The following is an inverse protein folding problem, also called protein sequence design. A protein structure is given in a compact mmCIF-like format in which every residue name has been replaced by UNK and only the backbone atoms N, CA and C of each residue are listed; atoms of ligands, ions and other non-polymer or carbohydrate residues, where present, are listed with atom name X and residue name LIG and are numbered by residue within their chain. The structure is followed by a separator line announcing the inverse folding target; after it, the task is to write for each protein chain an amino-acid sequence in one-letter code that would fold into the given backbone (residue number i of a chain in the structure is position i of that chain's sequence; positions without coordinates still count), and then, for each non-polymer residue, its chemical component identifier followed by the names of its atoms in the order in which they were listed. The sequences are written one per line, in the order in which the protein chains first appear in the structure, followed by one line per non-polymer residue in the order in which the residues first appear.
data_IF_991462127636
#
_entry.id   IF_991462127636
#
_cell.length_a   1.000
_cell.length_b   1.000
_cell.length_c   1.000
_cell.angle_alpha   90.00
_cell.angle_beta   90.00
_cell.angle_gamma   90.00
#
_symmetry.space_group_name_H-M   'P 1'
#
loop_
_entity.id
_entity.type
_entity.pdbx_description
1 polymer ?
#
# COMPACT_ATOMS: atom_id res chain seq x y z
N UNK A 1 5.92 65.93 -9.92
CA UNK A 1 5.03 64.49 -10.60
C UNK A 1 5.88 64.15 -11.54
N UNK A 2 5.92 62.74 -11.33
CA UNK A 2 5.47 61.26 -10.70
C UNK A 2 6.58 60.82 -10.67
N UNK A 3 6.83 59.68 -9.76
CA UNK A 3 7.20 58.58 -9.25
C UNK A 3 6.58 57.41 -9.77
N UNK A 4 7.90 56.82 -10.85
CA UNK A 4 7.82 55.45 -11.33
C UNK A 4 8.07 54.37 -10.21
N UNK A 5 7.26 53.70 -10.02
CA UNK A 5 7.60 52.61 -8.99
C UNK A 5 7.80 51.26 -10.01
N UNK A 6 9.00 51.42 -10.38
CA UNK A 6 9.89 49.98 -10.99
C UNK A 6 9.37 48.43 -10.01
N UNK A 7 8.30 47.83 -10.89
CA UNK A 7 7.39 46.26 -10.43
C UNK A 7 8.80 45.69 -10.50
N UNK A 8 10.07 45.37 -9.20
CA UNK A 8 10.56 43.97 -9.44
C UNK A 8 10.13 42.97 -8.38
N UNK A 9 9.24 42.01 -8.74
CA UNK A 9 8.54 41.12 -8.12
C UNK A 9 8.99 39.98 -8.43
N UNK A 10 9.74 39.48 -6.99
CA UNK A 10 10.48 38.73 -6.37
C UNK A 10 10.39 37.30 -7.07
N UNK A 11 11.54 36.86 -8.57
CA UNK A 11 11.42 35.65 -8.28
C UNK A 11 11.96 34.67 -6.76
N UNK A 12 11.06 34.68 -6.41
CA UNK A 12 11.46 33.18 -5.52
C UNK A 12 12.26 31.94 -6.34
N UNK A 13 13.36 32.38 -6.33
CA UNK A 13 14.66 30.85 -6.40
C UNK A 13 13.99 29.98 -5.64
N UNK A 14 13.04 28.62 -6.07
CA UNK A 14 12.69 27.46 -5.26
C UNK A 14 14.32 27.25 -5.13
N UNK A 15 14.70 26.96 -4.42
CA UNK A 15 16.20 26.33 -3.59
C UNK A 15 16.42 24.34 -3.86
N UNK A 16 16.16 24.37 -5.05
CA UNK A 16 16.03 22.48 -5.63
C UNK A 16 16.85 22.29 -4.67
N UNK A 17 18.28 22.26 -4.53
CA UNK A 17 19.10 21.82 -3.52
C UNK A 17 18.63 21.85 -2.29
N UNK A 18 18.11 22.44 -1.22
CA UNK A 18 17.25 22.22 -0.07
C UNK A 18 16.58 20.97 -0.54
N UNK A 19 15.23 21.14 -1.35
CA UNK A 19 14.38 20.26 -1.82
C UNK A 19 15.00 18.78 -2.20
N UNK A 20 16.06 18.23 -2.51
CA UNK A 20 16.80 17.30 -2.88
C UNK A 20 17.19 16.52 -1.88
N UNK A 21 18.20 17.36 -0.89
CA UNK A 21 18.22 16.69 0.16
C UNK A 21 17.09 16.89 1.09
N UNK A 22 16.25 17.16 0.84
CA UNK A 22 14.90 16.76 2.29
C UNK A 22 14.10 15.89 1.57
N UNK A 23 13.90 15.59 0.13
CA UNK A 23 13.61 14.04 -0.39
C UNK A 23 14.26 13.14 -0.09
N UNK A 24 15.57 13.71 -0.69
CA UNK A 24 16.62 12.40 0.26
C UNK A 24 16.22 11.54 1.29
N UNK A 25 16.33 13.01 2.54
CA UNK A 25 16.12 11.96 3.82
C UNK A 25 14.19 11.27 4.08
N UNK A 26 13.33 11.85 2.95
CA UNK A 26 12.37 10.85 3.43
C UNK A 26 12.21 9.82 2.50
N UNK A 27 13.46 9.86 1.35
CA UNK A 27 13.16 8.42 0.66
C UNK A 27 14.07 7.79 1.12
N UNK A 28 14.93 7.88 1.86
CA UNK A 28 15.68 6.94 2.91
C UNK A 28 14.64 6.61 4.23
N UNK A 29 14.03 7.52 4.73
CA UNK A 29 12.63 6.99 6.15
C UNK A 29 11.64 6.59 5.74
N UNK A 30 11.13 6.42 5.08
CA UNK A 30 9.83 6.11 4.75
C UNK A 30 9.58 4.92 4.27
N UNK A 31 10.47 4.07 3.29
CA UNK A 31 10.91 2.74 3.22
C UNK A 31 11.06 2.07 4.17
N UNK A 32 11.77 2.59 5.79
CA UNK A 32 12.90 1.95 6.42
C UNK A 32 11.35 2.11 7.51
N UNK A 33 10.48 2.59 7.81
CA UNK A 33 9.67 2.84 8.56
C UNK A 33 8.15 1.55 8.02
N UNK A 34 8.34 1.77 6.56
CA UNK A 34 7.17 0.75 5.82
C UNK A 34 7.73 -0.83 6.46
N UNK A 35 9.13 -1.07 6.45
CA UNK A 35 9.73 -2.59 6.62
C UNK A 35 9.23 -2.81 7.83
N UNK A 36 9.93 -1.81 9.17
CA UNK A 36 9.63 -2.10 10.45
C UNK A 36 7.80 -2.33 10.49
N UNK A 37 6.58 -1.46 10.25
CA UNK A 37 5.50 -1.54 10.57
C UNK A 37 5.23 -3.37 9.80
N UNK A 38 6.10 -3.92 8.70
CA UNK A 38 5.23 -4.85 7.98
C UNK A 38 5.78 -6.28 8.84
N UNK A 39 7.22 -6.32 9.39
CA UNK A 39 7.45 -7.04 10.70
C UNK A 39 6.63 -7.06 11.40
N UNK A 40 6.15 -6.29 12.31
CA UNK A 40 5.37 -6.06 12.97
C UNK A 40 4.04 -6.60 12.99
N UNK A 41 3.52 -6.25 11.51
CA UNK A 41 2.15 -6.74 11.30
C UNK A 41 2.28 -8.01 10.62
N UNK A 42 3.25 -8.47 10.19
CA UNK A 42 3.56 -10.19 9.48
C UNK A 42 3.91 -11.02 10.50
N UNK A 43 4.20 -10.00 12.00
CA UNK A 43 4.20 -11.57 12.99
C UNK A 43 3.13 -12.21 13.82
N UNK A 44 3.58 -13.84 13.75
CA UNK A 44 2.74 -14.98 14.39
C UNK A 44 1.67 -14.27 14.90
N UNK A 45 2.42 -12.73 16.17
CA UNK A 45 1.63 -11.85 17.17
C UNK A 45 0.46 -11.43 16.91
N UNK A 46 0.53 -10.69 15.71
CA UNK A 46 0.10 -9.61 14.60
C UNK A 46 -1.21 -10.50 14.13
N UNK A 47 -0.46 -11.65 13.21
CA UNK A 47 -1.42 -12.44 13.10
C UNK A 47 -2.73 -13.23 13.19
N UNK A 48 -2.34 -13.22 14.76
CA UNK A 48 -3.16 -13.95 15.32
C UNK A 48 -4.45 -12.73 16.07
N UNK A 49 -3.73 -11.53 16.34
CA UNK A 49 -4.78 -10.31 16.71
C UNK A 49 -5.34 -10.28 15.31
N UNK A 50 -4.88 -10.20 14.18
CA UNK A 50 -5.87 -9.61 13.11
C UNK A 50 -6.88 -11.04 12.65
N UNK A 51 -7.10 -12.06 13.26
CA UNK A 51 -7.16 -13.42 12.81
C UNK A 51 -8.76 -13.50 14.02
N UNK A 52 -8.34 -13.48 15.49
CA UNK A 52 -9.38 -12.58 16.43
C UNK A 52 -10.25 -11.33 15.89
N UNK A 53 -9.77 -10.30 15.24
CA UNK A 53 -10.37 -9.51 14.86
C UNK A 53 -11.66 -9.63 13.72
N UNK A 54 -10.93 -10.65 12.81
CA UNK A 54 -11.87 -10.59 11.57
C UNK A 54 -12.99 -12.31 11.84
N UNK A 55 -12.50 -12.84 12.93
CA UNK A 55 -13.58 -13.74 13.83
C UNK A 55 -14.37 -13.02 14.48
N UNK A 56 -14.17 -12.02 15.05
CA UNK A 56 -15.76 -11.14 16.09
C UNK A 56 -16.05 -10.35 15.01
N UNK A 57 -15.37 -9.89 13.80
CA UNK A 57 -15.55 -9.10 13.44
C UNK A 57 -17.28 -9.75 12.37
N UNK A 58 -16.79 -10.92 11.98
CA UNK A 58 -17.92 -11.94 11.76
C UNK A 58 -19.16 -12.21 12.71
N UNK A 59 -18.43 -12.80 13.45
CA UNK A 59 -19.61 -12.78 14.99
C UNK A 59 -20.66 -12.05 14.83
N UNK A 60 -20.07 -10.22 15.21
CA UNK A 60 -21.18 -9.56 15.35
C UNK A 60 -21.90 -9.39 13.88
N UNK A 61 -21.45 -9.65 12.86
CA UNK A 61 -22.50 -9.29 11.90
C UNK A 61 -23.27 -10.42 11.76
N UNK A 62 -23.23 -11.59 12.34
CA UNK A 62 -24.28 -12.68 12.70
C UNK A 62 -25.21 -12.43 13.64
N UNK A 63 -24.76 -12.12 14.85
CA UNK A 63 -25.67 -11.54 15.92
C UNK A 63 -26.80 -9.61 15.50
N UNK A 64 -26.20 -9.51 14.60
CA UNK A 64 -26.88 -8.38 14.55
C UNK A 64 -27.72 -8.67 12.90
N UNK A 65 -27.78 -10.26 13.03
CA UNK A 65 -29.03 -10.45 12.50
C UNK A 65 -28.40 -10.66 10.86
N UNK A 66 -27.46 -10.78 10.20
CA UNK A 66 -27.11 -11.01 8.78
C UNK A 66 -26.90 -12.38 8.49
N UNK A 67 -27.27 -12.58 7.66
CA UNK A 67 -27.33 -14.30 7.54
C UNK A 67 -25.49 -14.83 6.59
N UNK A 68 -25.69 -15.63 7.35
CA UNK A 68 -23.88 -16.79 7.56
C UNK A 68 -23.76 -16.74 6.05
N UNK A 69 -23.95 -16.81 4.74
CA UNK A 69 -23.17 -16.67 3.40
C UNK A 69 -23.05 -14.72 3.70
N UNK A 70 -23.99 -14.32 3.64
CA UNK A 70 -23.68 -12.71 3.26
C UNK A 70 -22.24 -12.33 4.28
N UNK A 71 -22.74 -12.69 5.56
CA UNK A 71 -21.55 -12.48 6.71
C UNK A 71 -20.26 -12.84 6.35
N UNK A 72 -19.96 -13.84 5.84
CA UNK A 72 -19.02 -14.83 5.04
C UNK A 72 -18.31 -13.59 4.13
N UNK A 73 -19.32 -13.14 3.40
CA UNK A 73 -18.72 -12.34 2.06
C UNK A 73 -18.74 -11.28 2.56
N UNK A 74 -18.90 -10.37 3.73
CA UNK A 74 -18.64 -9.56 4.14
C UNK A 74 -17.35 -9.24 4.41
N UNK A 75 -16.56 -10.32 5.58
CA UNK A 75 -15.44 -10.42 5.64
C UNK A 75 -14.84 -10.86 5.50
N UNK A 76 -14.91 -11.99 4.06
CA UNK A 76 -14.01 -11.77 2.97
C UNK A 76 -13.65 -10.74 1.82
N UNK A 77 -14.57 -9.83 1.73
CA UNK A 77 -14.19 -8.59 0.86
C UNK A 77 -13.92 -7.84 2.07
N UNK A 78 -13.75 -7.72 3.28
CA UNK A 78 -12.93 -6.50 3.89
C UNK A 78 -11.50 -7.02 3.94
N UNK A 79 -11.21 -8.44 4.46
CA UNK A 79 -9.60 -8.89 4.36
C UNK A 79 -9.50 -8.67 2.88
N UNK A 80 -9.69 -8.88 1.98
CA UNK A 80 -9.57 -8.64 0.10
C UNK A 80 -9.29 -7.30 0.56
N UNK A 81 -9.45 -6.24 0.32
CA UNK A 81 -9.28 -4.73 0.89
C UNK A 81 -8.07 -4.68 1.20
N UNK A 82 -7.81 -4.95 2.89
CA UNK A 82 -6.37 -5.24 3.60
C UNK A 82 -5.52 -5.78 2.80
N UNK A 83 -5.43 -7.33 1.75
CA UNK A 83 -4.70 -7.82 1.25
C UNK A 83 -4.04 -6.71 0.52
N UNK A 84 -5.13 -6.31 -0.84
CA UNK A 84 -4.62 -5.54 -2.04
C UNK A 84 -3.99 -4.29 -1.45
N UNK A 85 -4.12 -3.89 -0.31
CA UNK A 85 -3.40 -2.51 0.37
C UNK A 85 -1.52 -2.95 0.70
N UNK A 86 -2.18 -4.48 1.19
CA UNK A 86 -0.51 -4.89 1.37
C UNK A 86 -0.08 -5.22 0.17
N UNK A 87 -0.23 -5.56 -0.59
CA UNK A 87 0.10 -6.41 -1.56
C UNK A 87 0.74 -4.77 -2.94
N UNK A 88 0.19 -3.54 -2.55
CA UNK A 88 0.42 -2.50 -2.96
C UNK A 88 1.75 -2.20 -2.20
N UNK A 89 1.78 -1.93 -1.13
CA UNK A 89 2.88 -1.58 0.11
C UNK A 89 3.82 -2.52 -0.46
N UNK A 90 3.78 -3.74 -0.34
CA UNK A 90 4.67 -4.99 -0.69
C UNK A 90 5.81 -4.59 -1.60
N UNK A 91 5.39 -4.02 -2.80
CA UNK A 91 5.79 -3.81 -4.06
C UNK A 91 6.78 -2.22 -3.68
N UNK A 92 7.59 -2.27 -4.09
CA UNK A 92 8.46 -0.86 -3.62
C UNK A 92 8.10 0.23 -4.69
N UNK A 93 7.23 1.25 -4.73
CA UNK A 93 7.05 2.05 -5.44
C UNK A 93 8.35 2.52 -6.04
N UNK A 94 9.26 1.79 -7.16
CA UNK A 94 9.69 2.45 -7.85
C UNK A 94 8.53 3.37 -8.85
N UNK A 95 8.77 4.95 -8.55
CA UNK A 95 7.58 5.89 -9.12
C UNK A 95 8.63 5.94 -10.10
N UNK A 96 8.19 4.95 -11.47
CA UNK A 96 8.37 4.85 -12.89
C UNK A 96 8.39 6.20 -13.64
N UNK A 97 8.64 6.93 -13.56
CA UNK A 97 8.30 7.68 -14.23
C UNK A 97 8.60 8.02 -15.83
N UNK A 98 8.34 6.93 -16.39
CA UNK A 98 7.91 6.40 -17.94
C UNK A 98 7.72 7.46 -19.05
N UNK A 99 8.98 8.39 -19.55
CA UNK A 99 8.71 8.74 -20.53
C UNK A 99 7.52 8.13 -21.87
N UNK A 100 6.66 8.53 -21.89
CA UNK A 100 5.84 8.22 -22.96
C UNK A 100 6.37 7.72 -24.40
N UNK A 101 7.13 6.69 -24.86
CA UNK A 101 7.90 5.98 -26.00
C UNK A 101 6.64 5.17 -26.34
N UNK A 102 5.76 5.28 -27.26
CA UNK A 102 4.98 4.20 -27.67
C UNK A 102 6.13 3.61 -29.00
N UNK A 103 5.80 2.38 -28.83
CA UNK A 103 6.65 1.42 -29.53
C UNK A 103 5.44 -0.09 -29.40
N UNK A 104 5.22 -0.83 -30.72
CA UNK A 104 4.17 -1.88 -30.70
C UNK A 104 4.57 -2.85 -30.43
N UNK A 105 3.46 -4.02 -30.10
CA UNK A 105 3.32 -5.07 -30.13
C UNK A 105 4.48 -6.13 -29.84
N UNK A 106 3.75 -6.81 -28.70
CA UNK A 106 3.95 -8.59 -29.02
C UNK A 106 3.24 -8.87 -28.04
N UNK A 107 1.95 -10.16 -28.28
CA UNK A 107 1.33 -10.82 -27.15
C UNK A 107 1.71 -12.17 -27.18
N UNK A 108 1.83 -12.84 -25.77
CA UNK A 108 1.89 -14.24 -25.59
C UNK A 108 1.41 -14.61 -24.23
N UNK A 109 0.27 -15.39 -24.32
CA UNK A 109 -0.44 -15.60 -23.65
C UNK A 109 0.28 -17.40 -23.13
N UNK A 110 0.15 -17.35 -21.82
CA UNK A 110 0.57 -18.65 -21.37
C UNK A 110 0.17 -18.67 -19.62
N UNK A 111 -1.07 -19.62 -19.79
CA UNK A 111 -1.19 -19.70 -18.07
C UNK A 111 -0.12 -20.87 -17.55
N UNK A 112 -0.04 -20.87 -16.36
CA UNK A 112 0.10 -22.03 -15.17
C UNK A 112 -0.28 -21.59 -13.98
N UNK A 113 -0.99 -22.18 -13.64
CA UNK A 113 -1.82 -21.87 -12.31
C UNK A 113 -0.72 -22.71 -11.41
N UNK A 114 -0.18 -21.93 -10.10
CA UNK A 114 0.86 -22.60 -9.46
C UNK A 114 0.10 -22.13 -7.97
N UNK A 115 -0.51 -23.34 -7.10
CA UNK A 115 -1.46 -23.83 -6.10
C UNK A 115 -0.33 -22.84 -5.22
N UNK A 116 -0.89 -21.64 -4.21
CA UNK A 116 -0.54 -21.51 -2.87
C UNK A 116 -1.01 -22.40 -1.86
N UNK A 117 0.27 -23.12 -1.43
CA UNK A 117 0.26 -23.86 -0.54
C UNK A 117 0.56 -23.04 0.95
N UNK A 118 -0.96 -22.97 1.50
CA UNK A 118 -0.85 -22.60 2.74
C UNK A 118 -0.01 -23.55 3.97
N UNK A 119 0.63 -23.27 4.62
CA UNK A 119 1.20 -23.90 5.78
C UNK A 119 0.73 -24.94 6.39
N UNK A 120 1.60 -26.09 6.51
CA UNK A 120 0.82 -27.01 7.57
C UNK A 120 0.82 -26.88 8.91
N UNK A 121 -0.51 -27.21 9.30
CA UNK A 121 -0.57 -27.21 10.60
C UNK A 121 -0.09 -28.56 11.17
N UNK A 122 1.16 -28.25 11.79
CA UNK A 122 1.69 -29.18 12.77
C UNK A 122 1.12 -29.10 14.05
N UNK A 123 0.20 -29.56 14.71
CA UNK A 123 -0.04 -30.07 15.92
C UNK A 123 0.96 -30.88 16.45
N UNK A 124 1.74 -30.27 17.55
CA UNK A 124 1.81 -31.21 19.15
C UNK A 124 2.53 -30.42 20.19
#
# INVERSE_FOLDING_TARGET
MSKEHDENKGRREIPVEEISKLLGVVSDKVPHLIRSIKEVVYSPEAGKGMGQAVGNFYKELIASGIDTELASSLTRDYLSTIKSFSDKIDKPGVVSIHPHKMSHKIRMHRSHGEEIVCCPEDEE
#
